data_IF_635383466410
#
_entry.id   IF_635383466410
#
_cell.length_a   1.000
_cell.length_b   1.000
_cell.length_c   1.000
_cell.angle_alpha   90.00
_cell.angle_beta   90.00
_cell.angle_gamma   90.00
#
_symmetry.space_group_name_H-M   'P 1'
#
loop_
_entity.id
_entity.type
_entity.pdbx_description
1 polymer ?
#
# COMPACT_ATOMS: atom_id res chain seq x y z
N UNK A 1 23.26 -53.07 6.93
CA UNK A 1 22.18 -52.12 7.17
C UNK A 1 22.88 -50.87 6.97
N UNK A 2 22.56 -50.31 5.97
CA UNK A 2 22.78 -49.53 5.59
C UNK A 2 22.22 -47.92 5.79
N UNK A 3 22.55 -46.65 6.67
CA UNK A 3 21.74 -45.97 7.37
C UNK A 3 20.88 -45.40 6.98
N UNK A 4 19.76 -44.91 6.95
CA UNK A 4 18.77 -43.47 6.59
C UNK A 4 19.22 -42.42 7.16
N UNK A 5 19.50 -41.92 6.25
CA UNK A 5 20.14 -40.23 6.87
C UNK A 5 19.65 -39.21 5.84
N UNK A 6 18.42 -39.27 4.55
CA UNK A 6 18.24 -38.09 3.90
C UNK A 6 16.66 -37.57 4.64
N UNK A 7 16.55 -37.22 5.16
CA UNK A 7 15.25 -36.52 5.85
C UNK A 7 15.24 -35.59 6.60
N UNK A 8 16.23 -34.21 6.43
CA UNK A 8 16.47 -33.54 7.85
C UNK A 8 16.65 -31.86 6.68
N UNK A 9 16.26 -31.64 5.62
CA UNK A 9 16.07 -30.46 4.89
C UNK A 9 14.38 -29.82 4.69
N UNK A 10 13.99 -30.69 4.80
CA UNK A 10 12.09 -30.37 4.94
C UNK A 10 10.98 -29.51 5.84
N UNK A 11 12.03 -29.40 6.94
CA UNK A 11 11.14 -28.83 7.74
C UNK A 11 11.51 -27.05 8.14
N UNK A 12 12.13 -26.87 7.28
CA UNK A 12 12.70 -25.22 7.40
C UNK A 12 11.19 -24.17 7.12
N UNK A 13 10.37 -24.82 5.77
CA UNK A 13 9.51 -24.27 4.88
C UNK A 13 8.16 -24.38 5.47
N UNK A 14 8.55 -24.44 6.84
CA UNK A 14 6.59 -25.09 7.60
C UNK A 14 6.89 -23.62 8.27
N UNK A 15 7.90 -22.37 8.53
CA UNK A 15 8.05 -21.59 9.67
C UNK A 15 7.10 -20.02 8.65
N UNK A 16 5.42 -19.84 8.64
CA UNK A 16 4.89 -19.14 8.11
C UNK A 16 5.33 -17.02 8.90
N UNK A 17 6.86 -17.02 7.72
CA UNK A 17 7.20 -15.53 8.17
C UNK A 17 5.84 -14.75 7.77
N UNK A 18 5.45 -13.82 9.47
CA UNK A 18 4.69 -13.11 9.05
C UNK A 18 4.83 -11.65 7.34
N UNK A 19 4.04 -11.81 6.85
CA UNK A 19 4.59 -10.65 5.46
C UNK A 19 4.21 -9.18 6.25
N UNK A 20 5.35 -8.56 6.78
CA UNK A 20 5.69 -7.48 7.19
C UNK A 20 4.66 -6.78 5.99
N UNK A 21 3.66 -5.52 5.94
CA UNK A 21 3.52 -5.13 4.96
C UNK A 21 4.81 -3.90 5.19
N UNK A 22 4.80 -3.71 4.30
CA UNK A 22 6.05 -2.45 4.07
C UNK A 22 5.44 -1.02 4.33
N UNK A 23 5.04 -0.56 6.07
CA UNK A 23 4.04 0.79 6.37
C UNK A 23 4.74 1.57 6.07
N UNK A 24 5.94 1.92 5.03
CA UNK A 24 6.86 3.11 4.71
C UNK A 24 6.70 2.75 3.08
N UNK A 25 5.84 2.99 2.52
CA UNK A 25 5.82 3.72 1.35
C UNK A 25 6.16 5.06 1.25
N UNK A 26 7.21 5.77 0.94
CA UNK A 26 7.51 6.97 0.99
C UNK A 26 6.52 7.81 0.03
N UNK A 27 6.07 8.84 0.34
CA UNK A 27 5.16 9.45 -0.77
C UNK A 27 5.40 9.00 -2.35
N UNK A 28 3.88 8.49 -2.45
CA UNK A 28 3.16 8.55 -3.19
C UNK A 28 2.62 9.33 -3.61
N UNK A 29 3.13 10.13 -4.88
CA UNK A 29 3.03 11.18 -5.52
C UNK A 29 1.25 10.99 -6.14
N UNK A 30 0.57 11.80 -5.11
CA UNK A 30 -1.41 11.44 -5.29
C UNK A 30 -1.65 11.91 -6.16
N UNK A 31 -2.30 10.80 -7.30
CA UNK A 31 -2.77 11.16 -8.53
C UNK A 31 -4.35 11.63 -8.81
N UNK A 32 -4.83 12.16 -9.52
CA UNK A 32 -6.18 12.60 -9.63
C UNK A 32 -6.91 11.39 -10.28
N UNK A 33 -8.00 10.97 -9.83
CA UNK A 33 -8.81 9.59 -9.93
C UNK A 33 -8.36 8.34 -8.94
N UNK A 34 -7.24 8.86 -8.15
CA UNK A 34 -6.78 7.70 -6.87
C UNK A 34 -7.59 7.76 -6.09
N UNK A 35 -7.84 6.75 -5.38
CA UNK A 35 -8.43 6.31 -3.90
C UNK A 35 -7.87 7.43 -2.84
N UNK A 36 -8.27 7.92 -2.17
CA UNK A 36 -7.69 8.87 -1.06
C UNK A 36 -8.47 7.95 -0.15
N UNK A 37 -7.89 8.09 1.25
CA UNK A 37 -8.27 7.79 2.54
C UNK A 37 -9.28 8.33 2.85
N UNK A 38 -10.18 7.75 3.77
CA UNK A 38 -11.68 8.39 4.54
C UNK A 38 -10.68 9.26 5.59
N UNK A 39 -9.70 9.42 5.99
CA UNK A 39 -9.30 10.62 6.78
C UNK A 39 -8.77 11.63 6.28
N UNK A 40 -8.72 11.57 5.13
CA UNK A 40 -7.94 12.87 3.48
C UNK A 40 -9.75 13.24 3.00
N UNK A 41 -10.11 13.23 3.09
CA UNK A 41 -11.34 13.72 2.84
C UNK A 41 -11.50 15.14 3.39
N UNK A 42 -11.77 15.85 1.96
CA UNK A 42 -12.18 17.51 1.98
C UNK A 42 -10.16 18.10 2.36
N UNK A 43 -9.54 17.27 2.31
CA UNK A 43 -7.58 18.00 2.32
C UNK A 43 -7.21 17.85 0.84
N UNK A 44 -6.42 18.89 0.74
CA UNK A 44 -5.50 19.09 -0.25
C UNK A 44 -4.56 19.08 0.18
N UNK A 45 -3.99 18.42 -1.14
CA UNK A 45 -1.96 18.78 -1.46
C UNK A 45 -1.67 18.55 -2.57
N UNK A 46 -0.36 19.93 -2.65
CA UNK A 46 -0.02 19.78 -4.17
C UNK A 46 0.93 18.43 -3.92
N UNK A 47 0.77 18.45 -5.57
CA UNK A 47 2.13 18.04 -6.06
C UNK A 47 2.97 18.91 -6.38
N UNK A 48 4.49 17.92 -6.63
CA UNK A 48 5.75 18.57 -7.36
C UNK A 48 5.37 19.06 -8.04
N UNK A 49 4.31 18.98 -9.15
CA UNK A 49 4.21 19.52 -10.64
C UNK A 49 3.47 21.24 -10.03
N UNK A 50 3.43 20.96 -8.84
CA UNK A 50 2.15 22.92 -8.83
C UNK A 50 1.36 21.99 -9.02
N UNK A 51 0.66 21.42 -9.00
CA UNK A 51 -1.23 20.91 -9.38
C UNK A 51 -1.69 20.92 -7.67
N UNK A 52 -2.85 21.31 -7.32
CA UNK A 52 -3.25 21.05 -6.31
C UNK A 52 -4.77 20.13 -6.19
N UNK A 53 -4.63 18.80 -5.76
CA UNK A 53 -5.52 17.80 -5.77
C UNK A 53 -6.49 18.18 -4.11
N UNK A 54 -7.78 17.49 -4.48
CA UNK A 54 -8.34 17.74 -3.57
C UNK A 54 -9.03 16.39 -2.98
N UNK A 55 -9.00 15.77 -1.87
CA UNK A 55 -10.08 14.32 -1.78
C UNK A 55 -11.33 14.73 -1.96
N UNK A 56 -11.99 14.30 -2.69
CA UNK A 56 -13.83 14.33 -2.66
C UNK A 56 -14.42 13.53 -2.81
N UNK A 57 -15.25 13.27 -1.69
CA UNK A 57 -16.53 12.37 -1.51
C UNK A 57 -17.19 11.99 -2.55
N UNK A 58 -17.50 11.42 -3.25
CA UNK A 58 -18.11 10.38 -4.72
C UNK A 58 -19.12 9.32 -4.48
N UNK A 59 -20.50 9.73 -3.81
CA UNK A 59 -20.82 8.27 -2.83
C UNK A 59 -20.61 7.75 -2.10
N UNK A 60 -19.73 6.12 -1.98
CA UNK A 60 -19.07 5.51 -1.27
C UNK A 60 -17.71 5.59 -0.77
N UNK A 61 -16.97 6.52 -2.19
CA UNK A 61 -15.62 6.23 -2.13
C UNK A 61 -15.03 7.76 -1.95
N UNK A 62 -13.98 8.16 -1.70
CA UNK A 62 -13.67 9.50 -2.20
C UNK A 62 -12.07 9.22 -3.04
N UNK A 63 -12.45 9.82 -3.88
CA UNK A 63 -11.05 10.25 -4.80
C UNK A 63 -10.18 11.52 -4.23
N UNK A 64 -9.07 11.34 -5.03
CA UNK A 64 -8.16 12.96 -5.24
C UNK A 64 -8.81 13.32 -6.79
N UNK A 65 -9.45 14.80 -6.88
CA UNK A 65 -9.56 15.39 -7.73
C UNK A 65 -8.91 16.54 -8.17
N UNK A 66 -8.64 17.59 -9.36
CA UNK A 66 -8.35 18.30 -9.61
C UNK A 66 -8.80 19.50 -8.70
N UNK A 67 -7.78 20.38 -8.27
CA UNK A 67 -8.51 21.78 -7.68
C UNK A 67 -7.80 22.98 -8.51
N UNK A 68 -8.58 23.24 -9.37
CA UNK A 68 -8.44 24.01 -10.31
C UNK A 68 -8.04 25.99 -9.22
#
# INVERSE_FOLDING_TARGET
MKRFLVGSLALSLLVPFPAIAANTVPYKNQKSGQFCKTVDIGKSVKLPDGMKLKCTKDGARARWKMNY
#
